data_IF_044200737412
#
_entry.id   IF_044200737412
#
_cell.length_a   1.000
_cell.length_b   1.000
_cell.length_c   1.000
_cell.angle_alpha   90.00
_cell.angle_beta   90.00
_cell.angle_gamma   90.00
#
_symmetry.space_group_name_H-M   'P 1'
#
loop_
_entity.id
_entity.type
_entity.pdbx_description
1 polymer ?
#
# COMPACT_ATOMS: atom_id res chain seq x y z
N UNK A 1 10.97 9.45 6.40
CA UNK A 1 12.10 8.42 6.39
C UNK A 1 12.25 7.95 8.05
N UNK A 2 11.03 8.56 8.92
CA UNK A 2 11.19 7.90 10.08
C UNK A 2 10.66 6.09 10.42
N UNK A 3 9.75 6.20 9.76
CA UNK A 3 9.31 4.92 9.62
C UNK A 3 10.92 3.50 8.86
N UNK A 4 11.10 4.19 8.03
CA UNK A 4 12.32 3.35 7.57
C UNK A 4 14.09 3.44 8.39
N UNK A 5 13.83 4.04 9.30
CA UNK A 5 14.91 4.25 10.36
C UNK A 5 14.66 3.38 11.15
N UNK A 6 13.06 3.56 11.69
CA UNK A 6 12.65 2.39 12.67
C UNK A 6 13.20 1.21 12.22
N UNK A 7 12.95 0.96 11.03
CA UNK A 7 13.05 -0.77 10.24
C UNK A 7 14.70 -0.79 10.53
N UNK A 8 15.44 -0.02 10.50
CA UNK A 8 16.86 0.00 10.27
C UNK A 8 17.20 -0.61 11.87
N UNK A 9 16.58 0.20 12.57
CA UNK A 9 17.44 0.32 14.16
C UNK A 9 17.03 -0.92 14.75
N UNK A 10 15.82 -2.01 14.25
CA UNK A 10 15.29 -3.10 14.64
C UNK A 10 16.48 -4.25 13.50
N UNK A 11 17.13 -4.08 13.43
CA UNK A 11 18.01 -4.63 12.21
C UNK A 11 17.63 -5.35 10.92
N UNK A 12 16.08 -4.94 10.65
CA UNK A 12 15.02 -4.98 9.49
C UNK A 12 15.92 -4.59 7.98
N UNK A 13 16.60 -5.54 7.31
CA UNK A 13 16.64 -4.59 5.46
C UNK A 13 15.28 -4.02 4.63
N UNK A 14 15.08 -2.65 5.21
CA UNK A 14 13.90 -2.47 4.30
C UNK A 14 14.35 -2.58 2.97
N UNK A 15 13.33 -3.09 1.79
CA UNK A 15 13.67 -2.89 0.63
C UNK A 15 11.86 -1.98 0.32
N UNK A 16 12.28 -1.15 -0.47
CA UNK A 16 10.99 -0.24 -0.62
C UNK A 16 10.78 -0.29 -2.28
N UNK A 17 9.48 -0.62 -2.37
CA UNK A 17 8.64 -0.60 -3.89
C UNK A 17 7.73 0.69 -3.97
N UNK A 18 8.45 1.18 -5.19
CA UNK A 18 6.85 2.24 -5.47
C UNK A 18 6.32 1.70 -6.44
N UNK A 19 4.89 2.31 -6.71
CA UNK A 19 4.34 2.13 -8.10
C UNK A 19 5.16 2.62 -9.44
N UNK A 20 5.01 1.91 -10.70
CA UNK A 20 5.80 2.98 -11.81
C UNK A 20 4.20 3.25 -12.91
N UNK A 21 4.42 1.99 -13.91
CA UNK A 21 3.27 1.84 -14.83
C UNK A 21 1.78 2.52 -14.74
N UNK A 22 1.19 3.15 -15.20
CA UNK A 22 0.04 2.98 -15.49
C UNK A 22 -0.93 1.80 -15.61
N UNK A 23 -1.62 1.15 -15.37
CA UNK A 23 -2.52 -0.05 -15.72
C UNK A 23 -4.06 0.73 -16.60
N UNK A 24 -4.18 -0.34 -17.81
CA UNK A 24 -5.36 -0.12 -18.49
C UNK A 24 -6.71 -0.20 -17.34
N UNK A 25 -6.97 -1.54 -16.90
CA UNK A 25 -7.86 -1.81 -16.06
C UNK A 25 -8.45 -0.84 -15.06
N UNK A 26 -7.42 0.02 -14.38
CA UNK A 26 -7.40 1.07 -13.00
C UNK A 26 -8.20 2.02 -13.18
N UNK A 27 -7.99 2.27 -14.74
CA UNK A 27 -9.00 3.69 -15.41
C UNK A 27 -9.83 3.87 -14.74
N UNK A 28 -10.96 3.26 -14.59
CA UNK A 28 -12.61 3.76 -13.89
C UNK A 28 -12.08 4.17 -12.20
N UNK A 29 -10.81 2.85 -11.50
CA UNK A 29 -11.20 3.59 -10.18
C UNK A 29 -10.13 4.81 -10.17
N UNK A 30 -9.05 4.67 -10.95
CA UNK A 30 -8.59 6.39 -10.87
C UNK A 30 -9.17 7.47 -11.35
N UNK A 31 -9.94 7.59 -12.24
CA UNK A 31 -11.03 8.81 -12.62
C UNK A 31 -11.98 9.31 -11.31
N UNK A 32 -12.78 7.74 -11.06
CA UNK A 32 -13.26 7.74 -9.65
C UNK A 32 -12.61 8.28 -8.61
N UNK A 33 -11.59 8.22 -7.91
CA UNK A 33 -10.17 8.67 -7.44
C UNK A 33 -10.29 10.15 -7.56
N UNK A 34 -9.48 10.63 -8.90
CA UNK A 34 -9.61 12.13 -9.15
C UNK A 34 -10.90 13.03 -9.60
N UNK A 35 -12.08 12.68 -9.37
CA UNK A 35 -12.99 13.50 -9.52
C UNK A 35 -13.61 13.50 -7.91
N UNK A 36 -12.97 12.15 -7.04
CA UNK A 36 -13.09 12.53 -5.32
C UNK A 36 -12.06 13.21 -4.53
N UNK A 37 -11.36 13.54 -4.78
CA UNK A 37 -10.16 14.53 -4.71
C UNK A 37 -10.13 16.01 -5.22
N UNK A 38 -10.70 16.27 -6.81
CA UNK A 38 -11.53 17.37 -6.65
C UNK A 38 -12.76 17.99 -6.10
N UNK A 39 -13.54 17.23 -5.95
CA UNK A 39 -14.40 17.55 -5.19
C UNK A 39 -14.31 18.02 -3.92
N UNK A 40 -12.89 17.06 -3.52
CA UNK A 40 -12.49 17.65 -1.95
C UNK A 40 -11.53 18.55 -1.68
N UNK A 41 -11.28 19.12 -3.31
CA UNK A 41 -10.37 20.05 -3.50
C UNK A 41 -11.03 21.28 -3.09
N UNK A 42 -12.75 21.40 -4.03
CA UNK A 42 -13.65 22.52 -3.91
C UNK A 42 -14.06 22.63 -2.63
N UNK A 43 -14.50 21.43 -2.32
CA UNK A 43 -15.11 21.92 -0.43
C UNK A 43 -13.50 22.05 0.33
N UNK A 44 -12.90 21.72 0.50
CA UNK A 44 -11.63 22.52 1.07
C UNK A 44 -11.44 23.79 0.81
N UNK A 45 -11.61 24.65 0.03
CA UNK A 45 -11.69 25.99 -0.76
C UNK A 45 -12.73 26.76 -0.22
N UNK A 46 -13.96 26.04 0.04
CA UNK A 46 -15.14 26.72 0.58
C UNK A 46 -14.78 27.14 1.53
N UNK A 47 -14.82 26.23 2.65
CA UNK A 47 -14.39 26.14 3.97
C UNK A 47 -13.43 26.90 4.38
N UNK A 48 -12.07 26.90 3.92
CA UNK A 48 -11.45 27.89 4.22
C UNK A 48 -11.51 29.52 3.88
N UNK A 49 -12.40 30.10 2.48
CA UNK A 49 -13.00 31.19 2.46
C UNK A 49 -14.16 31.48 3.45
N UNK A 50 -15.26 30.31 4.05
CA UNK A 50 -15.63 30.61 5.59
C UNK A 50 -14.94 30.50 6.93
N UNK A 51 -13.70 30.59 6.76
CA UNK A 51 -12.57 30.57 7.88
C UNK A 51 -12.95 29.65 8.82
N UNK A 52 -13.52 28.36 8.11
CA UNK A 52 -13.41 26.72 8.58
C UNK A 52 -12.52 26.18 8.68
N UNK A 53 -11.39 26.59 9.49
CA UNK A 53 -9.92 26.09 9.15
C UNK A 53 -9.99 24.41 9.21
N UNK A 54 -10.42 23.92 10.56
CA UNK A 54 -10.69 22.71 10.95
C UNK A 54 -11.44 21.11 9.86
N UNK A 55 -12.20 22.21 8.89
CA UNK A 55 -13.65 21.34 7.76
C UNK A 55 -12.11 21.75 6.99
N UNK A 56 -11.33 22.75 6.34
CA UNK A 56 -11.06 22.91 5.17
C UNK A 56 -9.43 21.92 5.38
N UNK A 57 -8.93 21.67 6.73
CA UNK A 57 -7.90 20.79 6.61
C UNK A 57 -8.31 19.28 6.13
N UNK A 58 -9.30 18.83 6.91
CA UNK A 58 -9.78 17.68 7.07
C UNK A 58 -10.16 17.20 5.15
N UNK A 59 -10.87 18.25 4.35
CA UNK A 59 -10.87 18.46 3.28
C UNK A 59 -9.65 18.44 2.42
N UNK A 60 -8.89 19.10 2.67
CA UNK A 60 -7.56 19.44 1.89
C UNK A 60 -6.63 17.55 2.33
N UNK A 61 -6.95 17.21 2.97
CA UNK A 61 -6.01 16.06 3.37
C UNK A 61 -6.89 14.81 2.33
N UNK A 62 -7.79 14.57 2.41
CA UNK A 62 -8.62 13.56 1.13
C UNK A 62 -8.23 14.44 -0.03
N UNK A 63 -7.86 15.45 -0.43
CA UNK A 63 -7.52 15.94 -1.74
C UNK A 63 -6.44 15.38 -2.18
N UNK A 64 -5.69 14.89 -1.66
CA UNK A 64 -4.07 14.85 -1.82
C UNK A 64 -4.00 13.49 -3.14
N UNK A 65 -2.76 14.12 -4.08
CA UNK A 65 -2.62 13.13 -5.51
C UNK A 65 -1.36 12.69 -4.86
N UNK A 66 -0.64 11.63 -4.94
CA UNK A 66 0.81 11.46 -5.06
C UNK A 66 1.16 11.49 -6.06
N UNK A 67 2.04 12.71 -6.59
CA UNK A 67 2.34 12.77 -8.00
C UNK A 67 4.27 12.02 -8.15
N UNK A 68 4.66 11.97 -9.12
CA UNK A 68 5.70 10.87 -9.30
C UNK A 68 6.63 11.49 -8.88
N UNK A 69 6.55 12.98 -8.94
CA UNK A 69 8.08 13.95 -8.48
C UNK A 69 8.01 13.74 -6.65
N UNK A 70 6.82 13.96 -6.02
CA UNK A 70 6.73 13.22 -4.74
C UNK A 70 7.55 12.00 -4.22
N UNK A 71 7.12 10.94 -5.16
CA UNK A 71 8.07 9.56 -5.06
C UNK A 71 9.54 9.90 -5.41
N UNK A 72 9.87 10.81 -6.50
CA UNK A 72 10.98 10.80 -6.72
C UNK A 72 12.14 11.56 -5.46
N UNK A 73 11.32 12.24 -4.38
CA UNK A 73 11.58 12.93 -3.81
C UNK A 73 12.19 12.06 -2.41
N UNK A 74 11.33 11.13 -2.12
CA UNK A 74 11.88 10.38 -1.19
C UNK A 74 13.20 9.11 -2.47
N UNK A 75 12.95 8.76 -3.17
CA UNK A 75 13.93 7.78 -3.72
C UNK A 75 15.23 8.69 -3.67
N UNK A 76 15.22 9.89 -3.73
CA UNK A 76 16.71 10.29 -3.71
C UNK A 76 17.24 10.38 -2.50
N UNK A 77 15.99 10.44 -1.34
CA UNK A 77 16.85 10.26 0.23
C UNK A 77 17.42 8.87 0.69
N UNK A 78 16.25 7.85 0.03
CA UNK A 78 16.73 6.78 0.13
C UNK A 78 18.12 6.31 -0.76
N UNK A 79 18.45 6.91 -1.52
CA UNK A 79 20.15 6.54 -2.32
C UNK A 79 20.65 7.49 -1.27
N UNK A 80 20.37 8.53 -0.95
CA UNK A 80 21.40 8.81 0.07
C UNK A 80 21.82 8.04 1.24
N UNK A 81 20.93 7.41 1.62
CA UNK A 81 20.72 6.31 3.10
C UNK A 81 21.31 5.34 2.48
N UNK A 82 21.65 5.03 1.04
CA UNK A 82 21.75 3.66 0.72
C UNK A 82 20.61 2.10 1.05
N UNK A 83 19.31 2.95 0.73
CA UNK A 83 18.26 1.83 1.51
C UNK A 83 18.23 1.61 -0.26
N UNK A 84 18.04 -0.22 0.22
CA UNK A 84 16.87 -0.64 -1.39
C UNK A 84 15.66 -0.31 -1.80
N UNK A 85 15.42 -0.03 -2.86
CA UNK A 85 14.62 0.23 -3.32
C UNK A 85 14.47 0.10 -5.01
N UNK A 86 13.04 -0.30 -5.21
CA UNK A 86 12.79 -0.41 -7.04
C UNK A 86 11.19 0.31 -7.22
N UNK A 87 11.13 0.65 -8.59
CA UNK A 87 9.85 1.08 -9.18
C UNK A 87 9.50 -0.23 -9.82
N UNK A 88 8.43 -0.40 -9.45
CA UNK A 88 7.38 -1.70 -10.21
C UNK A 88 7.23 -1.28 -11.72
N UNK A 89 7.29 -2.29 -12.56
CA UNK A 89 6.97 -2.19 -14.03
C UNK A 89 5.32 -1.15 -14.43
N UNK A 90 4.66 -1.91 -13.66
CA UNK A 90 3.36 -1.26 -13.09
C UNK A 90 3.08 -0.88 -11.67
N UNK A 91 2.10 -2.17 -10.40
CA UNK A 91 2.11 -1.67 -8.86
C UNK A 91 2.91 -2.81 -8.79
N UNK A 92 3.04 -1.66 -6.83
CA UNK A 92 4.00 -2.35 -6.02
C UNK A 92 3.33 -3.43 -5.32
N UNK A 93 2.11 -3.60 -5.34
CA UNK A 93 1.54 -5.46 -4.99
C UNK A 93 1.73 -6.48 -5.38
N UNK A 94 1.85 -6.30 -6.79
CA UNK A 94 2.25 -7.35 -7.68
C UNK A 94 3.47 -7.46 -7.45
N UNK A 95 4.72 -6.36 -7.51
CA UNK A 95 6.26 -6.63 -7.74
C UNK A 95 6.44 -7.03 -6.22
N UNK A 96 6.19 -6.47 -4.72
CA UNK A 96 6.26 -6.94 -3.41
C UNK A 96 5.59 -8.72 -3.64
N UNK A 97 4.44 -9.25 -4.23
CA UNK A 97 4.28 -10.54 -4.04
C UNK A 97 5.24 -11.32 -4.95
N UNK A 98 5.94 -10.90 -6.09
CA UNK A 98 6.96 -11.58 -6.56
C UNK A 98 7.96 -11.78 -5.91
N UNK A 99 8.52 -10.76 -5.29
CA UNK A 99 9.60 -10.61 -4.51
C UNK A 99 9.72 -11.24 -3.05
N UNK A 100 8.43 -11.73 -2.57
CA UNK A 100 8.35 -12.74 -1.43
C UNK A 100 8.40 -14.38 -2.36
N UNK A 101 7.64 -14.46 -3.28
CA UNK A 101 7.54 -15.56 -3.88
C UNK A 101 9.04 -16.43 -4.35
N UNK A 102 9.27 -15.35 -4.40
CA UNK A 102 11.07 -16.15 -4.95
C UNK A 102 12.09 -16.00 -3.91
N UNK A 103 11.62 -15.63 -2.62
CA UNK A 103 12.27 -15.51 -1.80
C UNK A 103 13.58 -14.19 -1.62
N UNK A 104 13.34 -13.47 -2.31
CA UNK A 104 14.09 -11.84 -2.54
C UNK A 104 13.59 -11.16 -1.01
N UNK A 105 12.79 -11.17 -0.40
CA UNK A 105 12.54 -10.31 0.68
C UNK A 105 11.45 -11.61 1.49
N UNK A 106 11.76 -11.68 2.88
CA UNK A 106 10.75 -12.44 3.78
C UNK A 106 9.41 -12.11 4.59
N UNK A 107 9.27 -10.60 4.12
CA UNK A 107 7.94 -10.40 4.77
C UNK A 107 7.34 -8.93 3.69
N UNK A 108 6.21 -9.04 3.99
CA UNK A 108 5.60 -7.58 2.88
C UNK A 108 5.36 -6.76 4.28
N UNK A 109 5.16 -5.17 4.20
CA UNK A 109 4.75 -4.24 4.52
C UNK A 109 3.50 -3.68 3.57
N UNK A 110 2.49 -3.65 3.80
CA UNK A 110 1.27 -2.65 3.53
C UNK A 110 0.02 -2.88 3.74
N UNK A 111 -0.61 -1.55 3.53
CA UNK A 111 -1.43 -1.55 4.26
C UNK A 111 -2.67 -1.87 3.06
N UNK A 112 -2.67 -2.18 2.14
CA UNK A 112 -3.42 -2.73 0.94
C UNK A 112 -3.33 -4.76 0.98
N UNK A 113 -4.62 -5.02 1.53
CA UNK A 113 -4.75 -6.60 1.27
C UNK A 113 -4.57 -7.35 -0.29
N UNK A 114 -4.45 -6.13 -1.11
CA UNK A 114 -4.67 -6.49 -2.61
C UNK A 114 -2.85 -7.77 -2.64
N UNK A 115 -1.71 -7.09 -1.41
CA UNK A 115 -0.54 -8.36 -2.43
C UNK A 115 -1.02 -9.67 -1.61
N UNK A 116 -2.27 -9.87 -0.64
CA UNK A 116 -2.24 -11.37 -0.41
C UNK A 116 -3.34 -12.21 -1.22
N UNK A 117 -3.78 -12.24 -2.10
CA UNK A 117 -4.23 -12.94 -3.61
C UNK A 117 -3.00 -12.77 -4.25
N UNK A 118 -2.07 -12.22 -4.60
CA UNK A 118 -0.61 -12.48 -5.29
C UNK A 118 0.04 -13.52 -4.61
N UNK A 119 -0.16 -14.10 -3.28
CA UNK A 119 0.71 -14.83 -3.00
C UNK A 119 1.36 -14.04 -1.84
N UNK A 120 1.69 -13.76 -1.31
CA UNK A 120 1.61 -13.11 -0.46
C UNK A 120 1.69 -13.61 1.11
N UNK A 121 2.75 -14.69 1.64
CA UNK A 121 2.35 -15.46 2.81
C UNK A 121 2.55 -14.61 3.86
N UNK A 122 3.65 -14.13 4.04
CA UNK A 122 3.38 -12.60 5.26
C UNK A 122 3.54 -11.43 5.05
N UNK A 123 2.29 -10.81 5.54
CA UNK A 123 2.07 -9.34 5.32
C UNK A 123 1.77 -8.99 6.72
N UNK A 124 2.57 -7.94 7.25
CA UNK A 124 2.56 -6.90 8.30
C UNK A 124 1.48 -5.81 7.65
N UNK A 125 0.81 -5.38 8.39
CA UNK A 125 -0.23 -4.46 8.55
C UNK A 125 -0.29 -3.48 10.15
N UNK A 126 -1.22 -2.32 8.82
CA UNK A 126 -0.92 -1.32 9.82
C UNK A 126 -0.35 -0.61 10.77
N UNK A 127 1.29 -0.81 10.80
CA UNK A 127 2.45 -0.20 10.92
C UNK A 127 2.31 0.75 11.98
N UNK A 128 2.03 1.05 13.16
CA UNK A 128 2.25 2.26 13.93
C UNK A 128 3.22 2.80 14.30
N UNK A 129 3.45 4.01 14.50
CA UNK A 129 4.43 4.78 14.89
C UNK A 129 5.57 4.37 15.85
N UNK A 130 5.02 3.45 16.72
CA UNK A 130 6.51 2.50 17.72
C UNK A 130 6.60 1.29 16.70
N UNK A 131 6.10 0.98 15.88
CA UNK A 131 6.55 -0.35 15.18
C UNK A 131 5.48 -1.51 15.53
N UNK A 132 4.49 -1.28 16.14
CA UNK A 132 3.30 -2.42 16.54
C UNK A 132 3.08 -2.47 14.89
N UNK A 133 2.50 -3.96 14.58
CA UNK A 133 2.37 -4.42 13.14
C UNK A 133 0.70 -5.63 13.44
N UNK A 134 0.11 -5.62 12.73
CA UNK A 134 -0.93 -6.79 12.44
C UNK A 134 -0.53 -8.27 11.75
N UNK A 135 -0.12 -9.12 11.71
CA UNK A 135 0.83 -10.31 10.97
C UNK A 135 -0.78 -10.75 10.72
N UNK A 136 -0.86 -10.39 9.02
CA UNK A 136 -1.42 -11.79 8.33
C UNK A 136 -0.68 -13.36 8.04
N UNK A 137 -0.86 -14.20 7.97
CA UNK A 137 -0.17 -14.91 7.58
C UNK A 137 -0.79 -16.21 6.95
N UNK A 138 -0.55 -16.06 5.58
CA UNK A 138 -1.47 -17.33 4.42
C UNK A 138 -2.04 -18.70 5.40
N UNK A 139 -0.74 -19.19 6.21
CA UNK A 139 -1.14 -20.27 6.74
C UNK A 139 -1.87 -20.26 7.39
N UNK A 140 -2.35 -19.60 8.01
CA UNK A 140 -3.49 -19.38 8.85
C UNK A 140 -4.99 -19.29 8.45
N UNK A 141 -5.14 -18.63 7.23
CA UNK A 141 -6.35 -18.55 6.75
C UNK A 141 -7.18 -19.74 6.71
N UNK A 142 -6.37 -20.80 6.86
CA UNK A 142 -7.12 -22.33 7.15
C UNK A 142 -8.31 -22.24 8.66
N UNK A 143 -7.54 -21.30 9.34
CA UNK A 143 -7.79 -21.30 10.87
C UNK A 143 -9.52 -20.32 11.25
N UNK A 144 -9.72 -19.64 9.94
CA UNK A 144 -10.50 -18.52 9.97
C UNK A 144 -12.03 -19.61 9.91
N UNK A 145 -13.04 -19.42 11.09
CA UNK A 145 -13.98 -19.56 11.76
C UNK A 145 -15.41 -19.32 10.73
N UNK A 146 -15.11 -18.29 10.70
CA UNK A 146 -16.46 -17.58 9.52
C UNK A 146 -16.30 -18.11 8.14
N UNK A 147 -15.58 -17.78 7.64
CA UNK A 147 -15.62 -18.19 5.73
C UNK A 147 -14.01 -19.47 5.91
N UNK A 148 -14.81 -20.93 5.45
CA UNK A 148 -13.90 -21.99 5.58
C UNK A 148 -12.85 -21.51 4.42
N UNK A 149 -11.70 -21.61 4.57
CA UNK A 149 -10.74 -21.76 3.51
C UNK A 149 -10.19 -23.50 3.45
N UNK A 150 -10.86 -24.35 4.49
CA UNK A 150 -10.07 -25.71 4.24
C UNK A 150 -10.04 -26.58 2.68
N UNK A 151 -9.06 -26.99 2.23
CA UNK A 151 -9.00 -26.86 1.28
C UNK A 151 -8.32 -26.12 0.08
N UNK A 152 -8.47 -24.67 0.45
CA UNK A 152 -7.98 -23.88 -0.73
C UNK A 152 -6.55 -23.92 -1.01
N UNK A 153 -5.89 -23.71 -2.11
CA UNK A 153 -4.72 -23.89 -2.97
C UNK A 153 -4.55 -21.94 -2.91
N UNK A 154 -2.93 -22.00 -3.27
CA UNK A 154 -2.97 -20.36 -3.92
C UNK A 154 -3.62 -20.30 -4.66
N UNK A 155 -3.64 -20.92 -5.64
CA UNK A 155 -4.43 -20.35 -7.58
C UNK A 155 -5.93 -20.31 -7.02
N UNK A 156 -6.80 -21.07 -6.03
CA UNK A 156 -8.32 -20.98 -5.49
C UNK A 156 -8.23 -19.32 -4.86
N UNK A 157 -7.34 -18.31 -4.33
CA UNK A 157 -7.34 -17.36 -3.99
C UNK A 157 -7.35 -15.90 -4.34
N UNK A 158 -6.92 -16.00 -5.92
CA UNK A 158 -6.76 -14.90 -6.21
C UNK A 158 -8.53 -15.21 -7.17
N UNK A 159 -8.70 -16.16 -7.71
CA UNK A 159 -10.55 -15.90 -8.39
C UNK A 159 -11.27 -15.90 -7.31
N UNK A 160 -11.03 -16.18 -5.87
CA UNK A 160 -12.06 -16.11 -5.39
C UNK A 160 -12.27 -14.72 -4.43
N UNK A 161 -10.87 -14.03 -4.55
CA UNK A 161 -10.80 -12.48 -4.32
C UNK A 161 -11.68 -11.38 -4.94
N UNK A 162 -11.31 -11.92 -6.61
CA UNK A 162 -12.14 -10.99 -7.73
C UNK A 162 -13.48 -10.84 -7.38
N UNK A 163 -14.22 -12.25 -6.39
CA UNK A 163 -15.64 -12.27 -5.93
C UNK A 163 -16.01 -10.91 -5.49
N UNK A 164 -14.98 -10.53 -4.83
CA UNK A 164 -15.65 -8.77 -3.75
C UNK A 164 -15.34 -7.82 -4.96
N UNK A 165 -14.66 -7.85 -5.24
CA UNK A 165 -14.36 -6.04 -5.71
C UNK A 165 -12.67 -6.23 -6.48
#
# INVERSE_FOLDING_TARGET
>A
MERVGLLIKCGIIPYIVFDGGYLPMKKLKEDERRLSREKHREAGLAYLKANKLDLARQSFVKAVDVSPSMAHRVIQRLQETGVKYMVAPYEADAQMAYLVRTGAVDAVISEDSDCLPYGCHHVLFKMDAPGNVEVIQAAHLALNTTLSFVGFTDDMVLPFYHQFG
#
